data_IF_125608300544
#
_entry.id   IF_125608300544
#
_cell.length_a   1.000
_cell.length_b   1.000
_cell.length_c   1.000
_cell.angle_alpha   90.00
_cell.angle_beta   90.00
_cell.angle_gamma   90.00
#
_symmetry.space_group_name_H-M   'P 1'
#
loop_
_entity.id
_entity.type
_entity.pdbx_description
1 polymer ?
#
# COMPACT_ATOMS: atom_id res chain seq x y z
N UNK A 1 23.26 -26.39 -9.46
CA UNK A 1 22.24 -25.56 -9.02
C UNK A 1 20.82 -25.28 -9.34
N UNK A 2 20.09 -25.34 -9.04
CA UNK A 2 19.04 -25.66 -9.15
C UNK A 2 17.57 -25.47 -8.21
N UNK A 3 16.39 -25.47 -8.18
CA UNK A 3 15.73 -25.65 -7.14
C UNK A 3 14.88 -26.98 -6.61
N UNK A 4 14.41 -27.21 -5.66
CA UNK A 4 13.75 -28.57 -5.79
C UNK A 4 12.44 -28.37 -5.53
N UNK A 5 11.49 -29.02 -5.35
CA UNK A 5 10.30 -29.08 -5.22
C UNK A 5 10.15 -28.47 -3.43
N UNK A 6 9.57 -27.58 -3.61
CA UNK A 6 9.01 -27.12 -2.01
C UNK A 6 9.89 -25.90 -1.87
N UNK A 7 11.18 -25.66 -2.42
CA UNK A 7 12.23 -24.44 -2.25
C UNK A 7 11.75 -23.31 -2.93
N UNK A 8 11.91 -22.13 -1.95
CA UNK A 8 11.92 -21.07 -2.30
C UNK A 8 12.47 -19.67 -2.30
N UNK A 9 12.46 -19.25 -3.49
CA UNK A 9 13.10 -17.79 -3.46
C UNK A 9 12.59 -16.34 -3.11
N UNK A 10 13.10 -15.37 -2.26
CA UNK A 10 12.52 -14.77 -1.88
C UNK A 10 13.27 -13.27 -1.74
N UNK A 11 12.46 -11.85 -1.64
CA UNK A 11 12.91 -10.65 -1.61
C UNK A 11 12.17 -9.87 -0.47
N UNK A 12 12.97 -9.29 0.88
CA UNK A 12 11.87 -8.36 1.28
C UNK A 12 12.62 -6.84 0.58
N UNK A 13 11.36 -6.26 1.07
CA UNK A 13 11.55 -4.47 0.43
C UNK A 13 10.97 -4.08 1.90
N UNK A 14 11.79 -2.54 2.18
CA UNK A 14 11.30 -1.51 3.56
C UNK A 14 10.97 -0.84 2.72
N UNK A 15 9.84 -0.17 2.93
CA UNK A 15 9.56 1.03 2.71
C UNK A 15 9.23 1.93 3.52
N UNK A 16 8.86 3.53 3.49
CA UNK A 16 8.18 4.17 4.55
C UNK A 16 7.11 3.49 5.41
N UNK A 17 7.01 3.70 6.49
CA UNK A 17 5.51 3.27 7.46
C UNK A 17 4.22 3.87 7.24
N UNK A 18 4.69 5.23 6.90
CA UNK A 18 3.33 5.70 6.37
C UNK A 18 2.65 5.60 5.21
N UNK A 19 3.82 4.59 4.00
CA UNK A 19 2.42 4.24 2.89
C UNK A 19 2.00 2.73 2.90
N UNK A 20 2.32 2.27 4.24
CA UNK A 20 0.95 1.31 4.09
C UNK A 20 -0.30 1.72 5.03
N UNK A 21 -0.94 0.62 4.63
CA UNK A 21 -1.09 -0.42 3.75
C UNK A 21 -1.18 0.26 2.12
N UNK A 22 -0.35 -0.96 2.07
CA UNK A 22 0.18 -1.09 0.46
C UNK A 22 -0.86 -2.39 -0.13
N UNK A 23 -1.20 -1.88 -1.62
CA UNK A 23 -1.78 -2.73 -2.51
C UNK A 23 -0.28 -4.06 -3.30
N UNK A 24 -0.40 -4.53 -3.78
CA UNK A 24 0.56 -5.24 -4.57
C UNK A 24 -0.08 -4.81 -5.89
N UNK A 25 0.85 -4.47 -6.69
CA UNK A 25 0.06 -3.78 -8.37
C UNK A 25 0.66 -5.09 -9.12
N UNK A 26 1.78 -5.80 -9.17
CA UNK A 26 2.81 -6.96 -10.00
C UNK A 26 3.81 -6.83 -8.90
N UNK A 27 4.27 -8.40 -9.47
CA UNK A 27 5.75 -9.04 -9.03
C UNK A 27 6.52 -9.47 -10.26
N UNK A 28 7.81 -9.39 -10.59
CA UNK A 28 8.48 -10.02 -11.71
C UNK A 28 9.34 -10.94 -11.08
N UNK A 29 9.56 -12.27 -11.53
CA UNK A 29 10.83 -13.00 -11.58
C UNK A 29 11.48 -13.13 -12.77
N UNK A 30 12.47 -13.26 -12.89
CA UNK A 30 13.29 -13.77 -13.68
C UNK A 30 13.69 -15.31 -13.38
N UNK A 31 13.15 -16.22 -14.40
CA UNK A 31 13.34 -17.94 -14.55
C UNK A 31 14.21 -18.47 -15.87
N UNK A 32 15.28 -19.36 -15.83
CA UNK A 32 16.07 -19.29 -16.93
C UNK A 32 16.38 -21.66 -16.79
N UNK A 33 16.60 -21.50 -18.06
CA UNK A 33 16.56 -23.14 -18.31
C UNK A 33 17.94 -22.94 -19.01
N UNK A 34 19.03 -22.39 -18.89
CA UNK A 34 20.03 -22.21 -19.50
C UNK A 34 20.88 -23.80 -19.23
N UNK A 35 20.20 -24.66 -19.15
CA UNK A 35 21.18 -25.86 -18.61
C UNK A 35 19.97 -27.08 -19.36
N UNK A 36 18.60 -27.10 -19.64
CA UNK A 36 17.88 -27.89 -20.13
C UNK A 36 17.91 -28.53 -21.45
N UNK A 37 17.52 -29.37 -21.92
CA UNK A 37 17.80 -30.00 -23.32
C UNK A 37 16.45 -30.13 -23.25
N UNK A 38 15.75 -30.67 -22.88
CA UNK A 38 13.95 -30.32 -23.02
C UNK A 38 13.52 -29.21 -22.73
N UNK A 39 11.57 -28.90 -23.42
CA UNK A 39 11.06 -27.58 -22.53
C UNK A 39 10.77 -28.33 -21.29
N UNK A 40 10.85 -27.19 -20.11
CA UNK A 40 10.43 -27.55 -19.00
C UNK A 40 9.18 -27.37 -18.86
N UNK A 41 8.15 -27.78 -17.54
CA UNK A 41 7.08 -27.14 -17.24
C UNK A 41 7.11 -27.07 -15.79
N UNK A 42 6.98 -26.18 -15.06
CA UNK A 42 7.08 -25.99 -13.82
C UNK A 42 6.31 -25.51 -13.20
N UNK A 43 5.04 -25.76 -12.07
CA UNK A 43 4.31 -25.43 -11.35
C UNK A 43 4.96 -24.39 -10.41
N UNK A 44 4.45 -23.28 -10.29
CA UNK A 44 4.81 -22.27 -9.43
C UNK A 44 4.10 -21.93 -8.06
N UNK A 45 4.41 -21.20 -7.37
CA UNK A 45 3.29 -20.52 -6.65
C UNK A 45 4.12 -19.13 -5.86
N UNK A 46 3.32 -18.11 -6.01
CA UNK A 46 4.13 -16.60 -5.34
C UNK A 46 3.21 -16.54 -4.17
N UNK A 47 3.87 -15.96 -3.20
CA UNK A 47 3.72 -15.90 -1.79
C UNK A 47 3.80 -14.64 -1.32
N UNK A 48 3.05 -13.85 -0.66
CA UNK A 48 2.88 -12.65 -0.05
C UNK A 48 2.67 -12.18 1.51
N UNK A 49 4.10 -11.69 2.03
CA UNK A 49 4.29 -11.87 3.46
C UNK A 49 3.98 -10.54 4.13
N UNK A 50 3.54 -9.93 5.20
CA UNK A 50 3.96 -9.31 5.85
C UNK A 50 4.99 -9.14 6.86
N UNK A 51 6.26 -8.67 6.40
CA UNK A 51 7.44 -8.61 7.01
C UNK A 51 8.18 -9.47 6.61
N UNK A 52 9.46 -9.55 7.24
CA UNK A 52 10.32 -11.07 6.70
C UNK A 52 9.85 -12.55 6.89
N UNK A 53 10.15 -13.56 5.72
CA UNK A 53 9.60 -14.82 5.69
C UNK A 53 9.61 -15.68 6.86
N UNK A 54 10.81 -15.29 7.91
CA UNK A 54 11.33 -16.16 8.76
C UNK A 54 10.44 -15.70 9.87
N UNK A 55 9.95 -14.58 10.03
CA UNK A 55 8.92 -13.72 11.31
C UNK A 55 8.19 -13.12 11.10
N UNK A 56 7.25 -12.83 9.59
CA UNK A 56 6.52 -12.34 9.24
C UNK A 56 5.16 -13.10 9.49
N UNK A 57 4.06 -12.49 8.78
CA UNK A 57 2.94 -13.22 8.60
C UNK A 57 2.87 -13.08 6.88
N UNK A 58 1.85 -14.88 6.64
CA UNK A 58 1.72 -14.99 4.86
C UNK A 58 0.24 -14.77 5.19
N UNK A 59 0.14 -13.51 4.18
CA UNK A 59 -1.11 -13.00 3.72
C UNK A 59 -1.65 -13.84 3.02
N UNK A 60 -1.31 -13.98 1.91
CA UNK A 60 -1.74 -14.46 0.44
C UNK A 60 -0.75 -15.54 -0.05
N UNK A 61 -1.80 -16.65 -1.11
CA UNK A 61 -0.44 -17.54 -2.27
C UNK A 61 -1.65 -18.01 -3.29
N UNK A 62 -0.99 -17.55 -4.00
CA UNK A 62 -1.52 -18.08 -6.02
C UNK A 62 -0.72 -19.08 -6.17
N UNK A 63 -1.06 -20.09 -6.55
CA UNK A 63 -0.89 -21.05 -7.53
C UNK A 63 -1.01 -21.41 -8.97
N UNK A 64 0.22 -21.89 -9.53
CA UNK A 64 -0.23 -21.81 -11.09
C UNK A 64 -1.13 -23.74 -11.21
N UNK A 65 -1.45 -24.58 -10.36
CA UNK A 65 -2.93 -25.27 -10.17
C UNK A 65 -3.88 -24.86 -10.63
N UNK A 66 -4.49 -23.54 -10.21
CA UNK A 66 -5.66 -22.68 -10.73
C UNK A 66 -5.99 -22.52 -12.36
N UNK A 67 -7.03 -22.12 -11.98
CA UNK A 67 -7.63 -21.76 -13.54
C UNK A 67 -7.11 -19.89 -14.09
N UNK A 68 -5.94 -19.08 -13.16
CA UNK A 68 -5.64 -18.13 -13.05
C UNK A 68 -4.20 -18.01 -13.48
N UNK A 69 -3.03 -18.73 -12.93
CA UNK A 69 -1.86 -18.80 -13.14
C UNK A 69 -1.98 -19.78 -13.99
N UNK A 70 -1.43 -19.95 -15.34
CA UNK A 70 -0.09 -20.85 -15.72
C UNK A 70 0.89 -21.59 -15.96
N UNK A 71 0.99 -22.67 -15.81
CA UNK A 71 2.29 -23.30 -15.42
C UNK A 71 3.68 -22.51 -16.55
N UNK A 72 4.59 -22.54 -15.95
CA UNK A 72 5.65 -22.00 -16.83
C UNK A 72 6.04 -23.27 -17.59
N UNK A 73 6.26 -22.68 -18.97
CA UNK A 73 6.51 -23.69 -19.97
C UNK A 73 7.74 -22.77 -20.41
N UNK A 74 8.78 -23.43 -20.61
CA UNK A 74 9.81 -22.83 -21.03
C UNK A 74 11.07 -23.64 -22.54
N UNK A 75 11.05 -23.01 -23.36
CA UNK A 75 12.26 -24.25 -24.04
C UNK A 75 13.32 -24.11 -23.45
N UNK A 76 14.21 -25.62 -23.85
CA UNK A 76 15.46 -25.54 -23.36
C UNK A 76 16.78 -24.49 -23.83
N UNK A 77 17.87 -24.07 -22.79
CA UNK A 77 18.84 -23.04 -22.99
C UNK A 77 18.00 -21.88 -23.20
N UNK A 78 16.99 -21.68 -22.42
CA UNK A 78 16.56 -20.31 -22.34
C UNK A 78 17.47 -19.57 -20.74
N UNK A 79 18.19 -18.48 -21.61
CA UNK A 79 19.24 -17.86 -20.56
C UNK A 79 17.96 -16.88 -19.26
N UNK A 80 16.83 -16.27 -19.48
CA UNK A 80 16.18 -15.85 -18.66
C UNK A 80 14.71 -15.26 -19.33
N UNK A 81 13.66 -15.79 -18.73
CA UNK A 81 12.06 -15.33 -19.26
C UNK A 81 11.45 -14.34 -17.56
N UNK A 82 11.47 -13.07 -17.77
CA UNK A 82 10.48 -12.65 -16.71
C UNK A 82 9.05 -13.23 -16.68
N UNK A 83 8.83 -13.82 -15.47
CA UNK A 83 7.76 -14.00 -15.27
C UNK A 83 7.25 -13.05 -14.21
N UNK A 84 5.48 -12.33 -14.83
CA UNK A 84 5.24 -11.44 -14.36
C UNK A 84 3.82 -12.04 -13.58
N UNK A 85 3.52 -11.76 -12.58
CA UNK A 85 2.11 -11.88 -11.67
C UNK A 85 1.47 -10.35 -11.63
N UNK A 86 0.30 -9.94 -12.06
CA UNK A 86 -0.17 -8.78 -12.19
C UNK A 86 -1.82 -9.18 -11.60
N UNK A 87 -1.85 -7.88 -10.88
CA UNK A 87 -3.29 -8.02 -10.25
C UNK A 87 -4.29 -6.92 -10.99
N UNK A 88 -5.90 -6.92 -11.32
CA UNK A 88 -5.68 -6.30 -12.09
C UNK A 88 -6.58 -5.31 -10.72
N UNK A 89 -6.56 -4.09 -11.42
CA UNK A 89 -6.71 -2.99 -9.92
C UNK A 89 -8.43 -2.95 -10.09
N UNK A 90 -9.17 -3.74 -10.80
CA UNK A 90 -10.50 -3.70 -10.24
C UNK A 90 -11.16 -4.59 -9.85
N UNK A 91 -10.09 -5.82 -9.27
CA UNK A 91 -10.31 -7.11 -8.75
C UNK A 91 -10.64 -6.79 -7.52
N UNK A 92 -11.96 -7.13 -7.25
CA UNK A 92 -11.99 -6.55 -5.52
C UNK A 92 -11.24 -7.55 -4.35
N UNK A 93 -10.15 -8.40 -5.00
CA UNK A 93 -9.79 -9.29 -3.82
C UNK A 93 -8.29 -9.02 -4.03
N UNK A 94 -8.19 -7.45 -3.89
CA UNK A 94 -6.45 -6.66 -3.72
C UNK A 94 -5.60 -7.79 -2.69
N UNK A 95 -4.60 -7.65 -3.29
CA UNK A 95 -3.30 -7.87 -2.30
C UNK A 95 -3.32 -6.93 -1.30
N UNK A 96 -3.56 -6.77 -0.31
CA UNK A 96 -3.05 -5.69 0.79
C UNK A 96 -2.28 -6.01 2.07
N UNK A 97 -1.44 -5.21 2.15
CA UNK A 97 -0.24 -5.80 3.30
C UNK A 97 -0.08 -4.69 4.18
N UNK A 98 -0.07 -4.51 5.07
CA UNK A 98 -0.18 -3.52 6.18
C UNK A 98 1.08 -3.97 7.38
N UNK A 99 2.07 -2.84 7.55
CA UNK A 99 2.58 -2.42 8.47
C UNK A 99 2.64 -3.36 9.64
N UNK A 100 3.39 -4.43 10.05
CA UNK A 100 3.38 -4.97 11.16
C UNK A 100 4.58 -4.72 12.48
N UNK A 101 5.05 -3.23 12.08
CA UNK A 101 5.88 -2.89 12.77
C UNK A 101 7.21 -2.67 12.28
N UNK A 102 7.41 -3.73 11.08
CA UNK A 102 8.79 -3.71 10.84
C UNK A 102 9.14 -3.24 9.43
N UNK A 103 8.26 -2.42 8.76
CA UNK A 103 8.22 -1.31 7.49
C UNK A 103 8.18 -2.15 6.49
N UNK A 104 8.51 -3.62 6.52
CA UNK A 104 8.86 -4.70 5.83
C UNK A 104 7.78 -5.55 4.96
N UNK A 105 7.70 -5.90 3.64
CA UNK A 105 7.01 -6.74 3.52
C UNK A 105 8.41 -7.73 2.53
N UNK A 106 7.58 -9.39 2.17
CA UNK A 106 8.36 -9.93 1.38
C UNK A 106 7.34 -10.36 0.30
N UNK A 107 8.08 -10.69 -0.98
CA UNK A 107 7.53 -11.62 -1.77
C UNK A 107 8.70 -12.80 -2.60
N UNK A 108 7.78 -14.21 -2.44
CA UNK A 108 8.49 -15.65 -2.66
C UNK A 108 7.92 -15.72 -3.78
N UNK A 109 8.32 -17.03 -4.31
CA UNK A 109 8.37 -17.84 -5.59
C UNK A 109 8.79 -18.92 -4.98
N UNK A 110 7.86 -19.65 -5.40
CA UNK A 110 7.82 -21.36 -4.86
C UNK A 110 7.95 -21.92 -5.62
N UNK A 111 8.93 -23.73 -6.15
CA UNK A 111 9.13 -24.20 -6.78
C UNK A 111 7.79 -25.50 -6.27
N UNK A 112 6.68 -25.53 -7.05
CA UNK A 112 5.77 -26.45 -6.70
C UNK A 112 5.77 -27.90 -7.06
N UNK A 113 6.57 -28.03 -8.67
CA UNK A 113 6.35 -29.13 -9.36
C UNK A 113 7.57 -29.17 -10.91
N UNK A 114 8.04 -29.97 -10.62
CA UNK A 114 8.89 -30.01 -12.04
C UNK A 114 8.50 -30.85 -13.09
N UNK A 115 9.51 -30.99 -14.38
CA UNK A 115 9.44 -31.73 -15.43
C UNK A 115 9.87 -33.81 -14.36
N UNK A 116 10.75 -33.76 -13.99
CA UNK A 116 11.29 -34.96 -13.48
C UNK A 116 12.07 -34.40 -11.94
N UNK A 117 10.94 -34.33 -11.21
CA UNK A 117 11.43 -34.53 -10.08
C UNK A 117 11.28 -35.75 -9.45
N UNK A 118 12.24 -35.85 -8.89
CA UNK A 118 12.10 -37.84 -7.91
C UNK A 118 11.79 -37.70 -6.74
N UNK A 119 11.48 -39.08 -5.85
CA UNK A 119 10.62 -38.93 -4.51
C UNK A 119 11.78 -37.97 -3.76
N UNK A 120 12.93 -38.14 -4.42
CA UNK A 120 14.13 -37.39 -2.94
C UNK A 120 14.53 -36.31 -3.93
N UNK A 121 14.12 -35.27 -3.48
CA UNK A 121 14.31 -34.27 -4.16
C UNK A 121 15.93 -33.40 -3.84
N UNK A 122 16.53 -34.18 -2.71
CA UNK A 122 17.91 -33.52 -2.32
C UNK A 122 19.03 -34.41 -3.39
N UNK A 123 18.69 -35.82 -3.96
CA UNK A 123 19.71 -36.45 -4.49
C UNK A 123 19.16 -35.54 -6.17
N UNK A 124 18.21 -34.88 -6.46
CA UNK A 124 17.99 -35.37 -7.75
C UNK A 124 17.87 -33.60 -7.68
N UNK A 125 17.50 -32.55 -6.98
CA UNK A 125 17.45 -31.19 -7.08
C UNK A 125 18.30 -30.65 -8.49
N UNK A 126 17.07 -29.90 -9.03
CA UNK A 126 16.58 -30.64 -9.97
C UNK A 126 17.65 -31.32 -11.30
N UNK A 127 17.83 -32.12 -11.96
CA UNK A 127 18.77 -32.36 -13.03
C UNK A 127 18.47 -30.80 -13.70
N UNK A 128 19.46 -29.75 -13.62
CA UNK A 128 19.27 -28.89 -14.48
C UNK A 128 18.90 -28.69 -15.98
N UNK A 129 18.88 -29.90 -16.34
CA UNK A 129 18.95 -29.95 -18.00
C UNK A 129 17.50 -30.40 -17.94
N UNK A 130 16.41 -30.82 -17.31
CA UNK A 130 14.78 -30.75 -17.21
C UNK A 130 14.31 -29.83 -16.17
N UNK A 131 14.31 -28.45 -15.73
CA UNK A 131 13.53 -28.24 -14.89
C UNK A 131 14.09 -26.28 -15.35
N UNK A 132 13.23 -25.17 -15.01
CA UNK A 132 13.27 -24.23 -14.75
C UNK A 132 13.33 -23.60 -13.63
N UNK A 133 14.43 -22.78 -13.16
CA UNK A 133 14.62 -22.23 -11.72
C UNK A 133 15.09 -20.76 -11.69
N UNK A 134 14.72 -20.03 -11.03
CA UNK A 134 14.73 -18.65 -10.18
C UNK A 134 16.23 -18.37 -10.28
N UNK A 135 16.56 -16.89 -11.00
CA UNK A 135 18.08 -16.88 -11.02
C UNK A 135 18.74 -15.40 -10.29
N UNK A 136 19.85 -15.78 -10.20
CA UNK A 136 20.34 -14.39 -9.30
C UNK A 136 21.46 -13.89 -10.54
N UNK A 137 21.28 -12.05 -10.13
CA UNK A 137 22.26 -11.23 -10.88
C UNK A 137 23.87 -11.78 -10.92
N UNK A 138 24.74 -10.61 -11.60
CA UNK A 138 25.72 -11.14 -11.11
C UNK A 138 26.33 -9.98 -10.63
N UNK A 139 26.07 -9.12 -10.07
CA UNK A 139 26.17 -7.51 -9.34
C UNK A 139 27.15 -7.58 -7.68
N UNK A 140 26.77 -9.15 -7.61
CA UNK A 140 26.92 -9.47 -6.29
C UNK A 140 26.17 -9.10 -5.02
N UNK A 141 26.08 -9.30 -3.86
CA UNK A 141 25.33 -9.39 -2.59
C UNK A 141 25.24 -8.36 -2.50
N UNK A 142 23.92 -7.66 -1.39
CA UNK A 142 23.24 -6.47 -0.96
C UNK A 142 23.91 -6.39 0.18
N UNK A 143 24.32 -5.10 0.48
CA UNK A 143 24.59 -5.15 1.86
C UNK A 143 23.53 -3.68 3.01
N UNK A 144 22.67 -4.33 3.67
CA UNK A 144 22.33 -5.45 3.87
C UNK A 144 21.15 -6.31 3.00
N UNK A 145 21.61 -7.98 3.48
CA UNK A 145 20.86 -8.80 2.29
C UNK A 145 19.76 -8.47 2.53
N UNK A 146 19.04 -8.15 1.59
CA UNK A 146 17.78 -8.52 1.51
C UNK A 146 16.79 -9.65 1.16
N UNK A 147 17.65 -10.65 0.47
CA UNK A 147 17.19 -11.82 -0.66
C UNK A 147 17.05 -12.80 0.92
N UNK A 148 16.24 -14.07 0.26
CA UNK A 148 16.38 -15.28 0.97
C UNK A 148 15.87 -16.32 0.22
N UNK A 149 16.22 -17.90 0.71
CA UNK A 149 16.16 -19.10 0.49
C UNK A 149 15.72 -19.79 1.60
N UNK A 150 14.46 -20.36 1.17
CA UNK A 150 13.48 -21.50 1.37
C UNK A 150 14.47 -22.70 1.28
N UNK A 151 15.34 -23.32 1.62
CA UNK A 151 15.83 -24.55 1.42
C UNK A 151 15.03 -25.73 1.93
N UNK A 152 14.60 -27.00 1.11
CA UNK A 152 14.05 -28.18 1.96
C UNK A 152 15.30 -28.79 2.81
N UNK A 153 15.06 -29.51 3.47
CA UNK A 153 15.86 -30.72 4.94
C UNK A 153 16.50 -31.83 3.43
N UNK A 154 18.16 -31.29 3.36
CA UNK A 154 18.65 -32.35 2.48
C UNK A 154 19.65 -32.98 3.50
N UNK A 155 19.64 -32.90 4.72
CA UNK A 155 20.23 -33.41 5.82
C UNK A 155 22.06 -32.71 5.75
N UNK A 156 22.79 -33.14 6.27
CA UNK A 156 24.08 -32.77 6.56
C UNK A 156 25.09 -32.02 5.40
N UNK A 157 24.73 -32.34 4.03
CA UNK A 157 24.98 -31.91 3.38
C UNK A 157 24.13 -31.19 2.07
N UNK A 158 23.50 -30.75 2.38
CA UNK A 158 22.43 -29.43 2.32
C UNK A 158 22.69 -28.44 2.33
N UNK A 159 21.86 -27.49 2.52
CA UNK A 159 21.08 -26.06 2.65
C UNK A 159 20.69 -25.91 3.80
N UNK A 160 20.77 -25.00 5.21
CA UNK A 160 20.21 -25.01 5.92
C UNK A 160 18.64 -25.15 5.61
N UNK A 161 17.72 -25.99 6.42
CA UNK A 161 16.51 -26.32 6.07
C UNK A 161 16.04 -24.69 6.37
N UNK A 162 14.56 -25.24 6.04
CA UNK A 162 14.26 -23.13 6.04
C UNK A 162 14.26 -22.20 5.72
N UNK A 163 13.64 -20.70 5.91
CA UNK A 163 14.54 -19.72 5.55
C UNK A 163 15.32 -19.18 6.02
N UNK A 164 16.56 -19.01 5.54
CA UNK A 164 17.87 -18.24 5.52
C UNK A 164 18.13 -17.12 4.69
N UNK A 165 18.67 -16.06 5.25
CA UNK A 165 18.78 -14.94 4.50
C UNK A 165 20.30 -15.01 3.59
N UNK A 166 20.67 -14.76 2.41
CA UNK A 166 21.97 -14.68 1.77
C UNK A 166 22.85 -14.64 2.73
N UNK A 167 22.82 -13.42 3.60
CA UNK A 167 24.07 -13.20 4.88
C UNK A 167 24.55 -14.47 5.63
N UNK A 168 22.81 -15.02 5.84
CA UNK A 168 23.40 -15.78 6.74
C UNK A 168 23.91 -17.25 6.28
N UNK A 169 23.27 -17.70 5.11
CA UNK A 169 23.91 -18.91 4.22
C UNK A 169 25.09 -18.95 4.28
N UNK A 170 26.07 -20.74 4.52
CA UNK A 170 27.29 -20.56 4.19
C UNK A 170 27.47 -20.66 2.67
N UNK A 171 28.88 -20.36 2.62
CA UNK A 171 29.25 -20.35 1.24
C UNK A 171 28.78 -21.08 0.00
N UNK A 172 29.00 -22.18 0.30
CA UNK A 172 28.57 -23.56 -0.38
C UNK A 172 27.16 -23.51 -1.28
N UNK A 173 26.20 -22.76 -0.06
CA UNK A 173 24.60 -22.86 -0.22
C UNK A 173 24.73 -20.89 -1.08
N UNK A 174 25.32 -20.25 -0.64
CA UNK A 174 25.13 -18.90 -0.85
C UNK A 174 25.19 -18.74 -2.52
N UNK A 175 23.95 -17.92 -3.34
CA UNK A 175 24.40 -17.18 -4.67
C UNK A 175 25.41 -16.58 -4.62
N UNK A 176 25.71 -15.65 -5.72
CA UNK A 176 26.91 -14.76 -5.98
C UNK A 176 26.20 -13.73 -6.28
N UNK A 177 25.04 -13.64 -7.20
CA UNK A 177 24.50 -11.76 -6.74
C UNK A 177 23.21 -12.30 -6.05
N UNK A 178 22.18 -11.13 -6.18
CA UNK A 178 20.79 -10.92 -5.71
C UNK A 178 19.73 -11.48 -6.53
N UNK A 179 18.70 -12.08 -5.84
CA UNK A 179 17.58 -12.42 -6.99
C UNK A 179 16.74 -11.44 -8.07
N UNK A 180 16.81 -11.47 -9.21
CA UNK A 180 16.07 -10.78 -10.19
C UNK A 180 14.44 -10.86 -10.03
N UNK A 181 14.01 -10.10 -8.61
CA UNK A 181 12.81 -9.74 -8.19
C UNK A 181 12.86 -8.72 -8.03
N UNK A 182 11.57 -8.22 -8.69
CA UNK A 182 11.06 -6.95 -8.80
C UNK A 182 9.46 -7.07 -8.12
N UNK A 183 9.02 -6.07 -7.66
CA UNK A 183 7.70 -5.45 -7.37
C UNK A 183 7.21 -4.13 -7.21
N UNK A 184 6.21 -4.26 -7.93
CA UNK A 184 5.26 -2.53 -8.22
C UNK A 184 4.20 -2.85 -7.07
N UNK A 185 3.88 -1.60 -6.50
CA UNK A 185 3.02 -1.25 -5.38
C UNK A 185 2.68 -0.11 -5.29
N UNK A 186 1.06 0.05 -4.90
CA UNK A 186 0.63 1.16 -4.52
C UNK A 186 -0.22 1.26 -3.00
N UNK A 187 0.12 2.70 -2.71
CA UNK A 187 -0.77 2.89 -1.21
C UNK A 187 -2.24 2.10 -1.47
N UNK A 188 -2.53 1.37 -0.57
CA UNK A 188 -3.77 1.28 -0.21
C UNK A 188 -5.17 2.26 -0.80
N UNK A 189 -4.87 2.96 0.46
CA UNK A 189 -5.34 4.57 0.46
C UNK A 189 -4.50 5.45 0.07
N UNK A 190 -5.42 6.60 -1.18
CA UNK A 190 -4.51 8.04 -1.01
C UNK A 190 -4.40 8.58 0.41
N UNK A 191 -2.74 9.04 0.83
CA UNK A 191 -2.69 9.65 2.03
C UNK A 191 -3.46 10.90 1.79
N UNK A 192 -4.41 11.11 2.73
CA UNK A 192 -4.99 12.47 2.96
C UNK A 192 -4.02 13.51 3.26
N UNK A 193 -3.81 14.35 2.52
CA UNK A 193 -3.06 15.69 2.80
C UNK A 193 -3.45 16.79 2.75
N UNK A 194 -3.24 17.81 3.79
CA UNK A 194 -3.70 19.07 4.16
C UNK A 194 -2.58 19.92 4.54
N UNK A 195 -3.26 21.46 4.55
CA UNK A 195 -2.08 22.74 4.55
C UNK A 195 -1.25 21.71 5.93
N UNK A 196 -0.02 22.63 5.65
CA UNK A 196 1.10 21.98 6.66
C UNK A 196 2.13 23.25 6.71
N UNK A 197 1.84 24.19 8.00
CA UNK A 197 2.88 25.22 8.34
C UNK A 197 4.35 25.19 8.33
N UNK A 198 4.77 24.97 7.26
CA UNK A 198 6.00 24.96 7.66
C UNK A 198 7.02 26.55 8.73
N UNK A 199 7.93 25.71 9.53
CA UNK A 199 9.02 26.88 10.09
C UNK A 199 9.04 27.80 9.15
N UNK A 200 9.57 27.75 8.01
CA UNK A 200 9.63 29.24 6.78
C UNK A 200 8.38 29.96 6.87
N UNK A 201 7.34 29.66 7.19
CA UNK A 201 5.60 30.36 7.07
C UNK A 201 5.30 30.20 5.80
N UNK A 202 5.94 29.41 5.17
CA UNK A 202 4.90 28.69 4.01
C UNK A 202 3.84 27.59 4.21
N UNK A 203 3.34 27.83 3.08
CA UNK A 203 1.92 26.38 3.95
C UNK A 203 2.22 25.74 2.36
N UNK A 204 3.05 24.16 2.74
CA UNK A 204 2.57 22.75 1.53
C UNK A 204 1.53 22.27 1.49
N UNK A 205 0.92 21.73 1.19
CA UNK A 205 -0.14 20.53 1.09
C UNK A 205 0.62 18.80 0.96
N UNK A 206 0.61 18.63 2.04
CA UNK A 206 1.40 17.56 2.76
C UNK A 206 0.39 16.36 3.59
N UNK A 207 0.86 15.29 3.60
CA UNK A 207 0.11 14.49 4.52
C UNK A 207 0.84 14.81 5.69
N UNK A 208 0.17 14.48 7.06
CA UNK A 208 0.14 14.58 8.83
C UNK A 208 1.84 14.45 9.22
N UNK A 209 1.71 12.93 8.55
CA UNK A 209 3.48 12.87 8.82
C UNK A 209 4.22 13.35 7.67
N UNK A 210 4.27 13.66 6.80
CA UNK A 210 5.30 14.27 6.12
C UNK A 210 5.35 15.85 6.49
N UNK A 211 4.39 16.49 6.76
CA UNK A 211 4.56 17.71 7.96
C UNK A 211 5.17 17.87 8.84
N UNK A 212 4.86 16.59 9.65
CA UNK A 212 5.78 16.89 10.71
C UNK A 212 6.72 16.20 10.68
N UNK A 213 7.57 15.48 9.82
CA UNK A 213 9.27 15.13 9.02
C UNK A 213 9.89 16.43 8.81
N UNK A 214 8.71 17.56 8.10
CA UNK A 214 9.25 18.98 7.91
C UNK A 214 9.70 20.06 9.33
N UNK A 215 9.25 19.12 9.92
CA UNK A 215 8.89 20.42 11.42
C UNK A 215 8.04 21.37 11.36
N UNK A 216 6.62 21.09 10.51
CA UNK A 216 5.51 21.93 10.38
C UNK A 216 4.79 22.03 11.14
N UNK A 217 3.64 22.51 11.01
CA UNK A 217 2.19 22.15 11.87
C UNK A 217 1.24 21.86 10.91
N UNK A 218 0.54 20.87 11.19
CA UNK A 218 -0.64 19.86 10.33
C UNK A 218 -1.86 20.85 10.58
N UNK A 219 -2.73 21.43 9.73
CA UNK A 219 -3.65 21.89 10.25
C UNK A 219 -5.13 21.20 9.90
N UNK A 220 -4.71 19.81 9.22
CA UNK A 220 -6.12 19.31 9.34
C UNK A 220 -6.22 18.40 7.92
N UNK A 221 -6.91 17.30 7.44
CA UNK A 221 -7.07 16.39 6.02
C UNK A 221 -7.80 17.21 5.58
N UNK A 222 -7.53 17.49 4.10
CA UNK A 222 -7.99 18.44 3.22
C UNK A 222 -8.01 19.95 3.28
N UNK A 223 -7.49 20.41 4.47
CA UNK A 223 -7.42 22.14 4.66
C UNK A 223 -6.34 22.32 3.60
N UNK A 224 -7.37 23.24 2.73
CA UNK A 224 -6.02 23.85 1.30
C UNK A 224 -5.26 25.40 1.79
N UNK A 225 -4.08 25.09 1.44
CA UNK A 225 -3.21 25.91 1.29
C UNK A 225 -3.89 27.75 1.00
N UNK A 226 -4.45 28.10 1.38
CA UNK A 226 -5.15 29.54 1.26
C UNK A 226 -3.90 30.71 1.61
N UNK A 227 -4.21 31.73 1.41
CA UNK A 227 -3.23 32.45 1.51
C UNK A 227 -3.57 33.18 3.40
N UNK A 228 -1.97 33.18 4.15
CA UNK A 228 -2.19 33.24 4.96
C UNK A 228 -2.39 32.02 6.41
N UNK A 229 -2.67 31.19 5.39
CA UNK A 229 -3.38 29.92 6.06
C UNK A 229 -2.49 29.19 7.56
N UNK A 230 -0.90 29.89 7.59
CA UNK A 230 0.15 29.69 8.26
C UNK A 230 0.92 31.12 8.95
N UNK A 231 0.04 31.98 8.49
CA UNK A 231 0.23 33.85 9.40
C UNK A 231 -0.60 33.80 11.06
N UNK A 232 -1.09 32.79 11.19
CA UNK A 232 -1.08 32.60 12.62
C UNK A 232 -3.20 32.85 12.80
N UNK A 233 -3.37 34.00 11.70
CA UNK A 233 -4.34 34.46 11.39
C UNK A 233 -5.74 33.59 11.73
N UNK A 234 -7.05 34.40 12.91
CA UNK A 234 -8.19 33.94 13.80
C UNK A 234 -9.17 34.18 11.91
N UNK A 235 -9.87 32.75 11.69
CA UNK A 235 -11.10 32.79 11.05
C UNK A 235 -12.07 33.12 11.33
N UNK A 236 -13.52 33.28 10.97
CA UNK A 236 -14.71 32.75 11.61
C UNK A 236 -14.75 30.90 11.54
N UNK A 237 -15.22 30.61 12.42
CA UNK A 237 -15.36 29.23 12.91
C UNK A 237 -16.98 28.87 13.37
N UNK A 238 -17.06 28.31 12.12
CA UNK A 238 -19.01 27.72 12.23
C UNK A 238 -19.38 26.41 12.67
N UNK A 239 -20.01 26.48 14.06
CA UNK A 239 -20.68 25.23 14.43
C UNK A 239 -21.91 24.73 13.63
N UNK A 240 -22.04 23.66 12.91
CA UNK A 240 -23.13 23.02 12.64
C UNK A 240 -24.35 22.90 13.73
N UNK A 241 -23.59 22.23 15.20
CA UNK A 241 -24.49 21.54 16.34
C UNK A 241 -25.19 22.68 16.54
N UNK A 242 -24.65 24.11 16.54
CA UNK A 242 -25.27 24.82 17.61
C UNK A 242 -25.79 26.54 16.64
N UNK A 243 -25.59 26.35 15.41
CA UNK A 243 -25.31 27.34 14.71
C UNK A 243 -24.36 28.80 14.62
N UNK A 244 -23.60 28.26 15.78
CA UNK A 244 -22.87 29.53 16.39
C UNK A 244 -21.73 29.91 15.55
N UNK A 245 -20.68 30.75 15.72
CA UNK A 245 -20.17 31.04 15.27
C UNK A 245 -18.88 31.86 16.05
N UNK A 246 -17.18 31.24 16.25
CA UNK A 246 -16.24 31.84 16.83
C UNK A 246 -14.83 32.19 15.98
N UNK A 247 -14.42 33.25 16.52
CA UNK A 247 -13.14 33.66 15.78
C UNK A 247 -12.01 33.21 16.28
N UNK A 248 -11.50 31.77 15.53
CA UNK A 248 -10.48 31.09 15.71
C UNK A 248 -9.64 30.92 15.20
N UNK A 249 -8.09 30.49 15.66
CA UNK A 249 -7.61 30.11 14.81
C UNK A 249 -7.82 28.56 13.83
N UNK A 250 -7.42 28.39 12.40
CA UNK A 250 -8.13 27.58 11.86
C UNK A 250 -8.29 26.09 12.65
N UNK A 251 -7.18 25.35 12.84
CA UNK A 251 -6.91 24.36 13.30
C UNK A 251 -7.31 24.48 15.21
N UNK A 252 -8.07 25.17 15.88
CA UNK A 252 -8.59 25.60 16.80
C UNK A 252 -10.09 25.18 16.60
N UNK A 253 -10.60 25.82 15.72
CA UNK A 253 -11.74 25.79 15.20
C UNK A 253 -12.27 24.23 15.08
N UNK A 254 -11.40 23.45 13.73
CA UNK A 254 -11.48 22.06 13.74
C UNK A 254 -11.46 20.79 14.47
N UNK A 255 -10.50 21.54 15.92
CA UNK A 255 -10.46 20.90 17.35
C UNK A 255 -11.87 20.66 17.88
N UNK A 256 -12.04 22.00 17.98
CA UNK A 256 -13.21 22.19 18.51
C UNK A 256 -14.62 21.74 17.67
N UNK A 257 -14.87 20.73 16.49
CA UNK A 257 -16.04 20.35 15.74
C UNK A 257 -16.04 21.57 14.88
N UNK A 258 -15.74 22.56 14.83
CA UNK A 258 -16.03 24.11 13.83
C UNK A 258 -15.63 23.37 12.19
N UNK A 259 -16.17 24.10 11.27
CA UNK A 259 -15.71 24.51 10.29
C UNK A 259 -15.26 25.77 9.91
N UNK A 260 -13.90 26.33 9.76
CA UNK A 260 -13.13 27.45 9.31
C UNK A 260 -13.83 27.57 8.22
N UNK A 261 -14.53 28.82 8.37
CA UNK A 261 -14.84 30.12 6.67
C UNK A 261 -13.40 30.50 6.20
N UNK A 262 -13.49 31.01 5.24
CA UNK A 262 -12.36 31.70 4.58
C UNK A 262 -11.43 32.82 5.34
N UNK A 263 -9.91 32.81 5.06
CA UNK A 263 -9.07 33.17 5.36
C UNK A 263 -9.72 34.82 5.56
N UNK A 264 -9.50 35.57 6.68
CA UNK A 264 -9.73 36.92 6.88
C UNK A 264 -11.00 37.13 7.02
N UNK A 265 -12.00 36.03 7.52
CA UNK A 265 -13.55 36.01 7.59
C UNK A 265 -12.87 36.06 9.34
N UNK A 266 -13.96 36.83 9.82
CA UNK A 266 -14.48 37.06 11.26
C UNK A 266 -16.14 36.79 11.29
N UNK A 267 -16.46 36.74 12.60
CA UNK A 267 -17.84 36.75 13.20
C UNK A 267 -18.93 37.76 12.60
N UNK A 268 -18.39 38.70 12.88
CA UNK A 268 -18.90 39.79 11.80
C UNK A 268 -19.20 40.14 11.13
N UNK A 269 -20.58 39.94 10.32
CA UNK A 269 -21.25 39.79 9.13
C UNK A 269 -21.20 38.45 8.03
N UNK A 270 -20.05 37.26 8.56
CA UNK A 270 -19.83 35.73 8.19
C UNK A 270 -20.79 35.38 8.53
N UNK A 271 -21.73 35.05 7.31
CA UNK A 271 -22.57 33.68 7.20
C UNK A 271 -22.31 32.24 7.46
N UNK A 272 -21.94 31.63 8.72
CA UNK A 272 -21.78 30.22 8.63
C UNK A 272 -22.45 29.14 7.84
N UNK A 273 -23.49 29.27 8.14
CA UNK A 273 -24.42 28.81 7.63
C UNK A 273 -25.62 29.64 6.42
N UNK A 274 -25.67 29.22 5.37
CA UNK A 274 -26.36 29.91 4.61
C UNK A 274 -28.40 29.75 5.18
N UNK A 275 -29.14 30.36 5.50
CA UNK A 275 -30.56 30.35 6.18
C UNK A 275 -31.12 31.39 4.91
N UNK A 276 -32.68 30.34 5.16
CA UNK A 276 -33.79 30.49 4.09
C UNK A 276 -35.29 30.06 3.96
N UNK A 277 -36.10 30.61 4.06
CA UNK A 277 -37.58 30.43 4.04
C UNK A 277 -37.44 28.34 4.07
N UNK A 278 -38.08 27.82 5.06
CA UNK A 278 -38.41 26.34 4.69
C UNK A 278 -39.89 25.86 5.06
N UNK A 279 -40.59 25.51 4.24
CA UNK A 279 -41.46 25.22 3.88
C UNK A 279 -42.46 23.41 4.56
N UNK A 280 -43.07 23.09 5.19
CA UNK A 280 -43.36 22.59 5.87
C UNK A 280 -44.63 21.65 5.80
N UNK A 281 -44.54 20.20 5.49
CA UNK A 281 -45.39 19.89 4.86
C UNK A 281 -46.84 19.89 5.33
N UNK A 282 -47.04 20.58 6.18
CA UNK A 282 -48.48 21.07 6.60
C UNK A 282 -48.63 22.68 6.17
N UNK A 283 -48.25 22.96 5.33
CA UNK A 283 -48.11 24.21 4.28
C UNK A 283 -47.52 25.45 5.11
N UNK A 284 -47.42 25.34 6.56
CA UNK A 284 -46.49 26.55 7.20
C UNK A 284 -44.98 26.54 6.66
N UNK A 285 -45.01 27.83 6.77
CA UNK A 285 -43.39 28.28 6.32
C UNK A 285 -42.88 29.08 7.83
N UNK A 286 -41.53 28.41 7.41
CA UNK A 286 -40.59 29.06 8.74
C UNK A 286 -38.98 29.16 8.32
N UNK A 287 -38.52 30.49 9.00
CA UNK A 287 -37.77 30.71 8.42
C UNK A 287 -36.94 32.42 9.55
N UNK A 288 -35.53 32.43 9.09
CA UNK A 288 -34.74 32.00 8.83
C UNK A 288 -34.01 30.49 9.32
N UNK A 289 -34.13 29.55 8.63
CA UNK A 289 -33.70 28.02 8.81
C UNK A 289 -32.22 27.58 8.34
N UNK A 290 -31.33 26.67 8.45
CA UNK A 290 -30.48 25.83 7.47
C UNK A 290 -31.40 24.66 6.79
N UNK A 291 -30.56 24.72 5.52
CA UNK A 291 -31.14 23.26 4.44
C UNK A 291 -31.13 21.95 5.50
N UNK A 292 -30.67 21.80 6.79
CA UNK A 292 -30.38 20.42 7.41
C UNK A 292 -31.60 20.38 8.36
N UNK A 293 -31.92 22.10 9.09
CA UNK A 293 -32.61 22.29 10.08
C UNK A 293 -33.79 21.96 9.61
N UNK A 294 -34.16 22.76 8.25
CA UNK A 294 -35.36 22.51 7.31
C UNK A 294 -35.83 20.78 7.07
N UNK A 295 -34.49 20.08 6.91
CA UNK A 295 -35.01 18.52 6.29
C UNK A 295 -35.02 18.14 7.35
N UNK A 296 -34.31 18.37 8.56
CA UNK A 296 -34.66 17.61 9.82
C UNK A 296 -36.00 17.83 10.16
N UNK A 297 -36.87 18.78 9.32
CA UNK A 297 -37.96 19.03 9.95
C UNK A 297 -39.10 18.71 9.42
N UNK A 298 -38.73 17.51 7.95
CA UNK A 298 -39.59 16.95 6.88
C UNK A 298 -39.80 18.62 5.69
N UNK A 299 -39.44 19.30 6.20
CA UNK A 299 -39.57 20.33 4.98
C UNK A 299 -39.02 20.61 3.76
N UNK A 300 -39.09 21.77 2.48
CA UNK A 300 -38.19 21.71 1.70
C UNK A 300 -37.64 23.14 1.86
N UNK A 301 -36.25 23.60 1.58
CA UNK A 301 -36.19 24.47 1.84
C UNK A 301 -35.41 25.42 0.41
N UNK A 302 -36.13 26.36 0.61
CA UNK A 302 -36.49 27.41 -0.65
C UNK A 302 -35.48 27.89 -0.65
N UNK A 303 -33.84 27.74 -0.49
CA UNK A 303 -33.14 28.53 -0.61
C UNK A 303 -32.47 29.91 -0.10
N UNK A 304 -30.98 29.92 -0.27
CA UNK A 304 -29.92 31.04 0.55
C UNK A 304 -31.24 32.24 0.34
N UNK A 305 -30.90 33.04 1.80
CA UNK A 305 -31.67 34.02 1.67
C UNK A 305 -33.22 34.59 1.53
N UNK A 306 -33.91 33.13 1.05
CA UNK A 306 -35.58 33.25 0.84
C UNK A 306 -35.98 33.42 2.10
N UNK A 307 -37.29 33.82 2.10
CA UNK A 307 -38.03 34.31 3.60
C UNK A 307 -39.69 33.49 3.27
N UNK A 308 -40.07 33.90 4.29
CA UNK A 308 -41.48 33.17 4.29
C UNK A 308 -41.92 34.25 3.60
N UNK A 309 -43.28 34.37 2.59
CA UNK A 309 -43.92 35.67 2.64
C UNK A 309 -44.68 35.85 3.60
N UNK A 310 -45.10 37.10 4.10
CA UNK A 310 -45.45 37.57 4.85
C UNK A 310 -47.63 37.56 3.96
#
# INVERSE_FOLDING_TARGET
AGFAEGEMAAASFTIPADKFPIKIDMTEMIFATSNATVTTTTKWSVLFYEGTPNGGQLVAVFSSDGDILPHLVMPPGTNGTNIQFMIDPSDPDQIVLNNIGTSTFTVAYRIDDHNNQTQNPCFVAPPSNSNAFPVTDTGGLQAPSTNWLFAVNCGPLGCPANWSSFAALPVFCRPSGDWVLRVTWSPFSCPIEGACCLPSGNCDFLTQSECNAAGGTYLGDNVPCGIGACSGATVACCFAATGGCLTLLPQTCIAAGGVPGPQGSNCTGFICFPQGACCLPNGSCIGPVSPETCAAQGGTFQGNNSSCAT
#
